data_IF_852538713597
#
_entry.id   IF_852538713597
#
_cell.length_a   1.000
_cell.length_b   1.000
_cell.length_c   1.000
_cell.angle_alpha   90.00
_cell.angle_beta   90.00
_cell.angle_gamma   90.00
#
_symmetry.space_group_name_H-M   'P 1'
#
loop_
_entity.id
_entity.type
_entity.pdbx_description
1 polymer ?
#
# COMPACT_ATOMS: atom_id res chain seq x y z
N UNK A 1 -13.89 77.27 15.11
CA UNK A 1 -12.13 76.79 14.56
C UNK A 1 -11.30 76.19 16.09
N UNK A 2 -11.25 74.87 15.30
CA UNK A 2 -9.93 73.98 15.97
C UNK A 2 -9.85 73.03 14.87
N UNK A 3 -8.66 72.68 14.59
CA UNK A 3 -8.56 71.45 13.88
C UNK A 3 -6.97 70.90 14.91
N UNK A 4 -6.81 69.93 15.08
CA UNK A 4 -5.52 69.23 15.02
C UNK A 4 -5.30 67.91 13.72
N UNK A 5 -4.88 67.78 12.91
CA UNK A 5 -3.27 67.80 12.48
C UNK A 5 -2.60 66.53 13.25
N UNK A 6 -2.79 64.72 12.30
CA UNK A 6 -2.30 64.45 11.33
C UNK A 6 -1.45 63.40 12.81
N UNK A 7 -1.73 62.26 12.35
CA UNK A 7 -0.66 61.41 12.50
C UNK A 7 -0.57 59.93 11.34
N UNK A 8 0.30 59.98 11.02
CA UNK A 8 0.72 59.10 10.21
C UNK A 8 0.82 57.23 10.98
N UNK A 9 0.05 56.46 9.72
CA UNK A 9 0.57 55.05 10.33
C UNK A 9 0.49 54.07 9.32
N UNK A 10 1.76 54.97 8.17
CA UNK A 10 2.09 53.55 7.08
C UNK A 10 2.74 52.74 7.95
N UNK A 11 2.16 51.65 8.36
CA UNK A 11 2.59 50.35 8.88
C UNK A 11 1.52 49.02 8.43
N UNK A 12 1.10 48.20 8.23
CA UNK A 12 0.39 47.55 7.87
C UNK A 12 0.14 46.07 6.92
N UNK A 13 1.54 46.46 6.13
CA UNK A 13 1.55 45.42 4.96
C UNK A 13 2.94 44.52 5.00
N UNK A 14 3.18 44.02 6.37
CA UNK A 14 4.79 43.46 5.92
C UNK A 14 4.50 42.32 6.98
N UNK A 15 3.33 41.66 7.40
CA UNK A 15 3.47 40.62 8.07
C UNK A 15 2.97 39.02 7.51
N UNK A 16 3.60 38.63 6.42
CA UNK A 16 2.43 38.02 5.53
C UNK A 16 3.37 36.82 4.85
N UNK A 17 4.58 36.38 5.48
CA UNK A 17 5.44 35.41 4.89
C UNK A 17 6.60 34.79 5.91
N UNK A 18 6.71 34.95 6.72
CA UNK A 18 7.76 33.52 7.63
C UNK A 18 6.60 32.55 8.15
N UNK A 19 5.76 32.16 8.26
CA UNK A 19 4.80 31.10 9.05
C UNK A 19 3.99 29.74 7.81
N UNK A 20 3.97 30.15 6.81
CA UNK A 20 3.72 29.64 6.00
C UNK A 20 4.30 28.80 5.74
N UNK A 21 5.73 28.63 5.93
CA UNK A 21 7.21 27.18 4.98
C UNK A 21 6.92 26.29 6.44
N UNK A 22 6.91 26.61 7.71
CA UNK A 22 6.97 25.34 8.66
C UNK A 22 6.34 24.47 8.74
N UNK A 23 5.12 24.36 7.91
CA UNK A 23 4.16 23.14 7.75
C UNK A 23 4.12 21.98 6.95
N UNK A 24 4.86 22.49 5.53
CA UNK A 24 5.02 21.54 4.60
C UNK A 24 6.52 20.71 5.15
N UNK A 25 7.01 20.18 6.03
CA UNK A 25 8.23 19.41 5.95
C UNK A 25 8.04 18.13 7.03
N UNK A 26 6.80 17.87 7.31
CA UNK A 26 6.28 16.89 8.42
C UNK A 26 5.65 15.75 7.90
N UNK A 27 5.49 15.38 6.30
CA UNK A 27 5.38 14.41 6.08
C UNK A 27 6.42 13.33 5.53
N UNK A 28 7.21 13.08 6.39
CA UNK A 28 7.46 12.14 6.67
C UNK A 28 7.37 10.62 6.47
N UNK A 29 7.89 10.18 4.67
CA UNK A 29 6.90 8.81 4.51
C UNK A 29 6.57 8.19 5.64
N UNK A 30 5.37 7.23 5.35
CA UNK A 30 5.39 6.06 5.82
C UNK A 30 5.83 5.35 5.07
N UNK A 31 7.09 4.85 5.68
CA UNK A 31 7.73 3.55 4.59
C UNK A 31 7.02 2.18 5.22
N UNK A 32 6.00 1.40 4.22
CA UNK A 32 5.79 0.67 4.80
C UNK A 32 6.84 -0.64 4.84
N UNK A 33 7.26 -0.17 6.59
CA UNK A 33 8.35 -1.36 6.56
C UNK A 33 7.78 -2.68 6.53
N UNK A 34 8.53 -3.48 5.63
CA UNK A 34 8.61 -4.97 5.06
C UNK A 34 9.09 -5.28 6.87
N UNK A 35 8.23 -6.13 7.27
CA UNK A 35 9.01 -6.72 8.41
C UNK A 35 9.61 -7.65 7.78
N UNK A 36 11.21 -7.86 8.38
CA UNK A 36 12.09 -8.31 7.98
C UNK A 36 12.00 -10.13 8.80
N UNK A 37 11.40 -11.08 7.37
CA UNK A 37 11.33 -12.72 7.81
C UNK A 37 9.80 -12.89 8.53
N UNK A 38 9.31 -12.12 7.30
CA UNK A 38 7.91 -12.25 6.92
C UNK A 38 7.52 -14.11 6.99
N UNK A 39 6.75 -14.37 7.76
CA UNK A 39 6.66 -15.93 7.66
C UNK A 39 6.00 -16.53 6.16
N UNK A 40 6.37 -17.50 5.43
CA UNK A 40 5.88 -17.91 4.29
C UNK A 40 4.36 -18.44 4.47
N UNK A 41 3.46 -17.64 3.81
CA UNK A 41 2.32 -18.22 4.05
C UNK A 41 1.58 -19.34 3.24
N UNK A 42 0.77 -20.58 3.60
CA UNK A 42 0.58 -21.31 3.04
C UNK A 42 -1.18 -21.57 3.02
N UNK A 43 -1.61 -21.66 1.39
CA UNK A 43 -3.19 -21.48 1.61
C UNK A 43 -3.62 -23.26 0.71
N UNK A 44 -4.81 -23.27 1.37
CA UNK A 44 -5.93 -24.52 0.28
C UNK A 44 -6.61 -23.36 -1.09
N UNK A 45 -6.49 -24.31 -2.15
CA UNK A 45 -7.36 -23.94 -3.19
C UNK A 45 -8.35 -24.86 -4.08
N UNK A 46 -9.48 -24.40 -3.60
CA UNK A 46 -10.39 -25.29 -4.11
C UNK A 46 -10.43 -25.35 -5.90
N UNK A 47 -9.96 -25.86 -6.36
CA UNK A 47 -9.84 -25.61 -8.01
C UNK A 47 -11.18 -26.40 -8.97
N UNK A 48 -12.06 -25.51 -8.96
CA UNK A 48 -13.44 -26.03 -9.56
C UNK A 48 -13.22 -26.27 -11.33
N UNK A 49 -13.73 -26.78 -11.72
CA UNK A 49 -14.25 -27.26 -13.12
C UNK A 49 -15.21 -26.28 -13.52
N UNK A 50 -15.34 -26.66 -15.13
CA UNK A 50 -16.56 -25.94 -15.63
C UNK A 50 -16.82 -24.77 -16.67
N UNK A 51 -15.99 -24.70 -16.96
CA UNK A 51 -15.40 -23.28 -17.68
C UNK A 51 -15.29 -21.43 -17.28
N UNK A 52 -15.61 -22.18 -15.86
CA UNK A 52 -15.93 -20.34 -15.64
C UNK A 52 -14.13 -20.00 -15.62
N UNK A 53 -14.11 -18.63 -15.14
CA UNK A 53 -12.38 -18.50 -15.15
C UNK A 53 -12.76 -17.77 -13.97
N UNK A 54 -11.96 -18.44 -12.41
CA UNK A 54 -12.08 -18.17 -11.01
C UNK A 54 -10.27 -17.69 -10.50
N UNK A 55 -10.51 -16.84 -9.15
CA UNK A 55 -9.34 -16.41 -9.25
C UNK A 55 -9.24 -16.17 -7.74
N UNK A 56 -7.74 -16.90 -7.49
CA UNK A 56 -7.44 -16.54 -5.77
C UNK A 56 -6.26 -15.95 -5.31
N UNK A 57 -6.22 -15.31 -4.80
CA UNK A 57 -4.93 -14.10 -4.55
C UNK A 57 -4.39 -14.26 -2.86
N UNK A 58 -3.42 -14.33 -2.96
CA UNK A 58 -2.64 -14.37 -1.11
C UNK A 58 -1.73 -13.21 -1.33
N UNK A 59 -1.63 -12.68 -0.31
CA UNK A 59 -0.55 -11.27 0.23
C UNK A 59 0.59 -11.98 1.20
N UNK A 60 1.92 -11.47 1.59
CA UNK A 60 2.68 -11.49 2.39
C UNK A 60 3.43 -10.04 2.08
N UNK A 61 2.83 -9.40 2.79
CA UNK A 61 3.84 -7.73 3.08
C UNK A 61 3.35 -7.08 2.44
N UNK A 62 4.13 -6.56 1.36
CA UNK A 62 3.79 -5.87 0.32
C UNK A 62 3.25 -6.22 -0.93
N UNK A 63 3.60 -8.04 -0.64
CA UNK A 63 3.63 -8.79 -2.35
C UNK A 63 2.43 -8.68 -2.37
N UNK A 64 2.01 -9.44 -3.72
CA UNK A 64 0.74 -10.45 -3.53
C UNK A 64 0.98 -11.57 -5.02
N UNK A 65 0.26 -12.32 -4.93
CA UNK A 65 0.22 -13.12 -6.01
C UNK A 65 -1.16 -14.04 -6.41
N UNK A 66 -1.51 -13.95 -7.10
CA UNK A 66 -3.17 -14.32 -7.75
C UNK A 66 -3.01 -15.46 -8.75
N UNK A 67 -3.58 -16.24 -8.22
CA UNK A 67 -3.83 -17.87 -9.30
C UNK A 67 -5.05 -17.20 -10.16
N UNK A 68 -5.27 -17.10 -11.38
CA UNK A 68 -6.28 -16.98 -12.27
C UNK A 68 -6.89 -18.17 -13.02
N UNK A 69 -7.14 -19.45 -13.26
CA UNK A 69 -7.66 -20.25 -14.19
C UNK A 69 -9.10 -20.54 -14.57
N UNK A 70 -9.19 -21.08 -15.59
CA UNK A 70 -10.27 -21.83 -16.11
C UNK A 70 -9.86 -23.24 -16.19
N UNK A 71 -10.77 -24.13 -15.98
CA UNK A 71 -10.68 -25.56 -15.97
C UNK A 71 -11.98 -26.46 -16.11
N UNK A 72 -11.62 -27.66 -17.06
CA UNK A 72 -12.91 -28.42 -17.10
C UNK A 72 -12.55 -29.71 -16.46
N UNK A 73 -13.28 -30.49 -16.28
CA UNK A 73 -13.89 -32.06 -15.43
C UNK A 73 -14.80 -32.08 -14.72
N UNK A 74 -15.16 -33.05 -14.35
CA UNK A 74 -16.54 -33.30 -13.42
C UNK A 74 -16.16 -33.14 -11.66
N UNK A 75 -15.01 -33.14 -11.61
CA UNK A 75 -15.03 -32.87 -9.94
C UNK A 75 -13.29 -31.92 -9.39
N UNK A 76 -14.35 -31.12 -8.08
CA UNK A 76 -13.55 -30.35 -7.88
C UNK A 76 -11.80 -31.01 -7.41
N UNK A 77 -10.58 -30.40 -7.32
CA UNK A 77 -9.59 -30.63 -6.69
C UNK A 77 -8.85 -29.68 -5.89
N UNK A 78 -8.13 -30.57 -4.65
CA UNK A 78 -7.63 -29.11 -3.69
C UNK A 78 -6.30 -29.15 -4.23
N UNK A 79 -5.58 -28.04 -3.83
CA UNK A 79 -4.59 -27.59 -4.22
C UNK A 79 -4.14 -26.72 -2.92
N UNK A 80 -2.62 -26.35 -3.23
CA UNK A 80 -1.86 -25.50 -2.19
C UNK A 80 -1.11 -24.12 -2.55
N UNK A 81 -1.25 -23.14 -1.92
CA UNK A 81 -0.57 -22.26 -2.44
C UNK A 81 0.49 -21.52 -1.38
N UNK A 82 1.44 -21.25 -1.49
CA UNK A 82 2.32 -20.69 -0.63
C UNK A 82 3.28 -19.53 -1.23
N UNK A 83 3.43 -18.31 -0.04
CA UNK A 83 3.79 -17.16 -0.54
C UNK A 83 4.76 -17.00 0.16
N UNK A 84 5.94 -16.51 -0.23
CA UNK A 84 7.35 -16.28 0.37
C UNK A 84 7.62 -15.45 0.32
N UNK A 85 8.60 -14.47 1.24
CA UNK A 85 9.59 -13.55 0.92
C UNK A 85 10.82 -13.92 1.52
N UNK A 86 12.10 -13.80 1.25
CA UNK A 86 13.66 -14.00 1.44
C UNK A 86 13.93 -13.42 2.83
N UNK A 87 14.44 -13.46 3.77
CA UNK A 87 14.81 -12.66 4.62
C UNK A 87 15.57 -11.42 4.40
N UNK A 88 16.31 -10.92 3.48
CA UNK A 88 17.09 -10.15 2.83
C UNK A 88 15.75 -8.87 2.19
N UNK A 89 14.21 -9.88 1.80
CA UNK A 89 12.97 -9.25 1.38
C UNK A 89 13.56 -8.68 -0.17
N UNK A 90 14.59 -9.72 -0.71
CA UNK A 90 15.11 -9.30 -1.59
C UNK A 90 14.52 -10.36 -2.54
N UNK A 91 14.04 -11.16 -2.71
CA UNK A 91 12.83 -12.45 -3.32
C UNK A 91 11.59 -12.99 -2.87
N UNK A 92 11.11 -12.44 -3.75
CA UNK A 92 9.37 -13.18 -3.69
C UNK A 92 9.09 -14.45 -4.01
N UNK A 93 8.80 -15.00 -3.21
CA UNK A 93 8.62 -17.05 -4.10
C UNK A 93 6.99 -17.23 -4.11
N UNK A 94 6.46 -17.38 -5.00
CA UNK A 94 4.87 -18.00 -5.05
C UNK A 94 4.72 -19.10 -5.76
N UNK A 95 4.32 -20.21 -5.51
CA UNK A 95 4.45 -21.67 -5.72
C UNK A 95 2.98 -22.03 -5.52
N UNK A 96 2.31 -23.05 -6.67
CA UNK A 96 0.91 -23.40 -6.52
C UNK A 96 1.35 -24.58 -7.08
N UNK A 97 0.71 -25.73 -6.37
CA UNK A 97 0.68 -27.40 -6.65
C UNK A 97 -0.59 -27.39 -6.14
N UNK A 98 -0.53 -29.41 -6.63
CA UNK A 98 -1.57 -30.23 -6.04
C UNK A 98 -1.02 -30.92 -4.90
#
# INVERSE_FOLDING_TARGET
MAAPSGRSCRRAWAALVPAALLCLVARAAAEPGTAPGATPSTAEVDVRPGGEVHSFSRSLGDYSCSFTYSAQGGTNEQWQMNVGVSEDSGLFSCSIWR
#
